data_IF_177057882309
#
_entry.id   IF_177057882309
#
_cell.length_a   1.000
_cell.length_b   1.000
_cell.length_c   1.000
_cell.angle_alpha   90.00
_cell.angle_beta   90.00
_cell.angle_gamma   90.00
#
_symmetry.space_group_name_H-M   'P 1'
#
loop_
_entity.id
_entity.type
_entity.pdbx_description
1 polymer ?
#
# COMPACT_ATOMS: atom_id res chain seq x y z
N UNK A 1 21.28 17.73 40.59
CA UNK A 1 20.65 18.59 40.99
C UNK A 1 19.28 18.67 40.62
N UNK A 2 18.19 19.21 41.46
CA UNK A 2 16.81 18.66 41.68
C UNK A 2 16.11 18.68 40.29
N UNK A 3 15.05 17.20 40.09
CA UNK A 3 14.06 17.15 39.29
C UNK A 3 12.81 16.55 39.80
N UNK A 4 12.06 17.54 40.66
CA UNK A 4 10.58 17.95 41.51
C UNK A 4 9.84 16.63 40.69
N UNK A 5 9.88 15.54 41.18
CA UNK A 5 8.78 14.63 40.61
C UNK A 5 7.10 15.14 40.91
N UNK A 6 6.53 16.14 39.80
CA UNK A 6 5.25 16.18 40.16
C UNK A 6 3.89 15.60 39.09
N UNK A 7 4.78 15.20 38.12
CA UNK A 7 4.19 14.99 36.90
C UNK A 7 4.44 13.31 36.74
N UNK A 8 3.27 12.18 36.39
CA UNK A 8 3.11 11.15 35.98
C UNK A 8 4.18 10.86 34.37
N UNK A 9 5.00 11.99 33.71
CA UNK A 9 5.38 11.70 32.82
C UNK A 9 6.90 12.43 32.12
N UNK A 10 7.96 12.18 32.03
CA UNK A 10 9.30 12.85 31.98
C UNK A 10 8.94 14.36 30.94
N UNK A 11 9.83 15.22 31.35
CA UNK A 11 10.04 16.50 30.85
C UNK A 11 10.24 15.82 29.22
N UNK A 12 9.85 16.42 28.15
CA UNK A 12 10.49 16.29 26.94
C UNK A 12 12.02 16.51 26.77
N UNK A 13 12.51 16.24 25.90
CA UNK A 13 14.16 15.91 25.62
C UNK A 13 14.62 17.89 25.97
N UNK A 14 15.79 17.98 26.36
CA UNK A 14 15.95 19.16 26.54
C UNK A 14 16.38 20.00 25.09
N UNK A 15 16.89 19.66 23.69
CA UNK A 15 16.92 19.98 22.84
C UNK A 15 15.65 20.89 22.01
N UNK A 16 14.11 20.51 22.59
CA UNK A 16 13.14 21.11 22.60
C UNK A 16 13.08 22.71 22.56
N UNK A 17 13.71 23.66 23.50
CA UNK A 17 14.05 24.95 23.22
C UNK A 17 15.25 25.60 22.24
N UNK A 18 16.02 24.62 21.43
CA UNK A 18 16.86 25.05 20.11
C UNK A 18 16.01 25.02 18.86
N UNK A 19 14.41 24.67 19.10
CA UNK A 19 13.63 24.91 17.78
C UNK A 19 13.39 25.87 17.95
N UNK A 20 13.97 27.03 17.48
CA UNK A 20 13.51 28.42 17.65
C UNK A 20 13.59 28.87 15.67
N UNK A 21 12.44 29.77 15.41
CA UNK A 21 12.66 30.16 13.69
C UNK A 21 14.31 30.73 13.65
N UNK A 22 14.99 31.41 14.29
CA UNK A 22 16.32 31.84 14.07
C UNK A 22 17.65 30.55 13.76
N UNK A 23 17.17 29.46 14.63
CA UNK A 23 18.08 28.02 14.10
C UNK A 23 17.17 27.84 13.08
N UNK A 24 16.05 27.26 12.26
CA UNK A 24 15.22 27.08 11.56
C UNK A 24 15.88 27.62 10.51
N UNK A 25 15.76 28.92 10.46
CA UNK A 25 16.84 29.31 9.56
C UNK A 25 17.92 29.56 8.95
N UNK A 26 18.80 29.26 10.12
CA UNK A 26 19.93 28.30 9.90
C UNK A 26 20.31 26.92 9.63
N UNK A 27 19.42 26.63 9.73
CA UNK A 27 19.51 24.87 9.14
C UNK A 27 19.21 25.34 7.34
N UNK A 28 18.10 25.58 7.44
CA UNK A 28 17.75 25.93 5.58
C UNK A 28 18.80 27.14 5.20
N UNK A 29 19.68 27.87 5.39
CA UNK A 29 20.77 28.31 5.03
C UNK A 29 22.33 27.09 4.84
N UNK A 30 22.16 26.36 5.80
CA UNK A 30 23.35 25.25 5.91
C UNK A 30 22.86 24.35 5.20
N UNK A 31 21.04 23.94 4.66
CA UNK A 31 21.32 23.04 3.87
C UNK A 31 21.29 23.18 2.22
N UNK A 32 21.29 24.80 2.18
CA UNK A 32 21.48 25.47 0.48
C UNK A 32 23.19 25.74 0.61
N UNK A 33 23.76 25.67 1.35
CA UNK A 33 25.16 25.87 1.65
C UNK A 33 26.69 25.00 1.67
N UNK A 34 26.51 24.12 0.70
CA UNK A 34 27.95 22.71 0.81
C UNK A 34 28.90 23.41 1.34
N UNK A 35 29.28 23.87 2.40
CA UNK A 35 30.43 24.40 2.68
C UNK A 35 30.35 23.79 4.27
N UNK A 36 31.89 23.24 4.48
CA UNK A 36 31.77 22.57 5.89
C UNK A 36 32.87 24.05 6.90
N UNK A 37 31.81 24.17 7.43
CA UNK A 37 32.01 25.38 8.52
C UNK A 37 31.52 24.91 9.56
N UNK A 38 32.06 25.31 10.79
CA UNK A 38 31.79 24.77 12.27
C UNK A 38 30.61 25.56 12.84
N UNK A 39 29.54 26.18 12.28
CA UNK A 39 27.91 26.73 12.52
C UNK A 39 27.05 24.87 12.46
N UNK A 40 27.81 24.58 12.00
CA UNK A 40 26.76 22.72 11.15
C UNK A 40 26.87 21.87 13.25
N UNK A 41 27.70 22.60 13.70
CA UNK A 41 27.71 22.00 15.31
C UNK A 41 27.07 22.21 15.89
N UNK A 42 26.40 23.54 16.10
CA UNK A 42 25.16 24.57 16.72
C UNK A 42 24.00 23.91 16.59
N UNK A 43 23.69 23.45 15.21
CA UNK A 43 22.43 23.21 14.64
C UNK A 43 22.41 21.39 14.68
N UNK A 44 23.65 20.26 14.62
CA UNK A 44 23.73 18.80 14.57
C UNK A 44 22.13 18.47 14.87
N UNK A 45 22.22 18.54 16.15
CA UNK A 45 21.16 17.87 17.27
C UNK A 45 19.95 18.05 16.88
N UNK A 46 19.27 19.71 16.07
CA UNK A 46 18.63 19.54 15.96
C UNK A 46 17.87 19.13 13.98
N UNK A 47 18.63 18.38 13.07
CA UNK A 47 18.54 17.60 12.49
C UNK A 47 17.78 16.39 12.86
N UNK A 48 17.81 15.51 12.16
CA UNK A 48 17.19 14.32 12.57
C UNK A 48 18.28 13.30 12.08
N UNK A 49 18.25 11.99 13.29
CA UNK A 49 19.67 11.77 13.50
C UNK A 49 19.78 10.81 12.46
N UNK A 50 21.32 10.35 11.81
CA UNK A 50 21.26 9.71 11.03
C UNK A 50 20.90 8.17 11.58
N UNK A 51 20.26 7.25 10.74
CA UNK A 51 19.94 6.03 10.92
C UNK A 51 21.04 5.19 11.72
N UNK A 52 21.15 4.18 12.58
CA UNK A 52 21.80 3.69 13.76
C UNK A 52 22.45 2.62 12.62
N UNK A 53 23.99 2.48 12.68
CA UNK A 53 24.54 1.61 11.81
C UNK A 53 24.63 0.27 12.57
N UNK A 54 24.53 0.69 13.74
CA UNK A 54 24.52 -0.97 14.94
C UNK A 54 22.82 -1.33 14.45
N UNK A 55 23.28 -2.70 14.43
CA UNK A 55 21.99 -3.77 14.10
C UNK A 55 21.15 -3.48 15.37
N UNK A 56 21.57 -3.07 16.38
CA UNK A 56 20.78 -2.94 17.90
C UNK A 56 20.21 -2.03 17.74
N UNK A 57 19.04 -2.15 18.56
CA UNK A 57 18.37 -1.27 18.98
C UNK A 57 16.92 -1.60 20.23
N UNK A 58 16.82 -0.40 21.32
CA UNK A 58 15.75 -0.88 22.02
C UNK A 58 14.53 -0.46 21.37
N UNK A 59 13.63 -2.13 21.79
CA UNK A 59 12.40 -1.80 21.29
C UNK A 59 11.49 -2.16 23.26
N UNK A 60 10.91 -0.78 23.77
CA UNK A 60 10.14 -1.24 24.14
C UNK A 60 10.59 -1.55 25.60
N UNK A 61 11.99 -1.49 25.93
CA UNK A 61 12.98 -1.87 27.22
C UNK A 61 13.88 -3.04 26.25
N UNK A 62 13.17 -3.95 25.79
CA UNK A 62 13.76 -4.70 24.93
C UNK A 62 15.14 -4.68 24.01
N UNK A 63 16.35 -5.37 23.98
CA UNK A 63 17.34 -4.95 23.02
C UNK A 63 16.74 -6.05 22.17
N UNK A 64 16.81 -5.55 20.83
CA UNK A 64 16.31 -5.89 19.46
C UNK A 64 17.63 -6.48 18.45
N UNK A 65 18.13 -6.74 17.73
CA UNK A 65 19.18 -7.10 16.96
C UNK A 65 18.20 -7.11 15.47
N UNK A 66 18.57 -6.34 14.21
CA UNK A 66 17.82 -6.31 13.09
C UNK A 66 17.49 -7.77 12.26
N UNK A 67 18.88 -8.92 12.67
CA UNK A 67 18.98 -9.93 12.49
C UNK A 67 18.03 -11.09 12.73
N UNK A 68 17.98 -10.58 14.37
CA UNK A 68 16.69 -11.12 14.85
C UNK A 68 15.34 -11.21 14.40
N UNK A 69 15.48 -10.00 13.49
CA UNK A 69 13.74 -10.10 13.16
C UNK A 69 14.15 -10.22 11.31
N UNK A 70 14.13 -12.10 11.21
CA UNK A 70 14.28 -12.34 9.72
C UNK A 70 12.93 -12.14 9.52
N UNK A 71 12.44 -11.46 9.27
CA UNK A 71 11.19 -11.09 8.37
C UNK A 71 11.58 -11.72 7.11
N UNK A 72 11.38 -13.13 6.70
CA UNK A 72 11.13 -13.13 5.47
C UNK A 72 10.80 -12.53 4.19
N UNK A 73 11.94 -12.72 3.25
CA UNK A 73 11.76 -11.62 2.13
C UNK A 73 10.03 -11.55 0.95
N UNK A 74 9.95 -10.47 1.00
CA UNK A 74 8.40 -10.65 0.25
C UNK A 74 8.40 -11.73 -0.93
N UNK A 75 9.84 -11.67 -1.85
CA UNK A 75 9.74 -12.88 -2.65
C UNK A 75 9.65 -14.19 -1.94
N UNK A 76 10.11 -14.42 -1.11
CA UNK A 76 10.37 -15.64 -0.35
C UNK A 76 9.01 -16.22 0.19
N UNK A 77 7.93 -15.33 0.63
CA UNK A 77 6.69 -15.34 1.09
C UNK A 77 5.96 -15.69 -0.04
N UNK A 78 5.85 -15.53 -1.17
CA UNK A 78 5.14 -15.25 -2.77
C UNK A 78 4.94 -16.64 -2.81
N UNK A 79 6.12 -17.21 -2.83
CA UNK A 79 6.49 -18.61 -3.43
C UNK A 79 5.96 -19.50 -1.90
N UNK A 80 5.59 -19.27 -1.17
CA UNK A 80 5.59 -20.09 0.14
C UNK A 80 4.31 -20.77 -0.26
N UNK A 81 4.91 -22.40 -0.74
CA UNK A 81 3.71 -22.98 -1.65
C UNK A 81 2.30 -23.85 -0.20
N UNK A 82 0.88 -23.56 -1.06
CA UNK A 82 -0.13 -23.87 0.12
C UNK A 82 0.26 -25.51 0.94
N UNK A 83 0.59 -26.23 0.32
CA UNK A 83 1.28 -27.22 1.42
C UNK A 83 2.28 -27.03 2.26
N UNK A 84 2.77 -25.93 3.19
CA UNK A 84 3.46 -25.97 4.02
C UNK A 84 2.26 -24.92 4.90
N UNK A 85 1.42 -23.76 4.31
CA UNK A 85 -0.12 -23.55 5.19
C UNK A 85 -0.44 -24.73 5.88
N UNK A 86 -0.34 -25.79 5.18
CA UNK A 86 -1.88 -26.53 5.57
C UNK A 86 -0.58 -27.34 6.92
N UNK A 87 0.36 -27.46 6.34
CA UNK A 87 0.82 -28.25 7.69
C UNK A 87 1.48 -27.35 8.86
N UNK A 88 1.60 -26.00 8.76
CA UNK A 88 1.64 -25.27 9.97
C UNK A 88 0.05 -25.35 10.31
N UNK A 89 -1.05 -24.97 10.10
CA UNK A 89 -2.41 -25.14 10.57
C UNK A 89 -2.86 -26.46 11.48
N UNK A 90 -2.14 -27.44 10.73
CA UNK A 90 -1.93 -28.78 11.77
C UNK A 90 -1.24 -28.76 12.74
N UNK A 91 0.23 -28.19 12.65
CA UNK A 91 0.80 -28.30 13.78
C UNK A 91 0.12 -27.25 14.85
N UNK A 92 -0.67 -26.26 14.19
CA UNK A 92 -1.18 -25.36 15.62
C UNK A 92 -2.23 -26.06 16.13
N UNK A 93 -3.11 -27.11 15.25
CA UNK A 93 -4.07 -27.44 16.04
C UNK A 93 -3.93 -28.75 16.45
N UNK A 94 -2.54 -28.95 16.48
CA UNK A 94 -2.13 -30.10 17.46
C UNK A 94 -1.48 -29.95 18.47
N UNK A 95 -1.19 -28.82 18.77
CA UNK A 95 -0.42 -27.90 19.72
C UNK A 95 -1.40 -27.47 20.66
N UNK A 96 -2.89 -26.72 20.18
CA UNK A 96 -4.04 -26.39 20.71
C UNK A 96 -5.03 -27.91 21.83
N UNK A 97 -4.50 -29.26 21.14
CA UNK A 97 -5.12 -30.60 21.26
C UNK A 97 -3.88 -30.74 22.07
N UNK A 98 -2.73 -30.45 22.53
CA UNK A 98 -1.59 -30.24 23.62
C UNK A 98 -1.48 -29.98 24.72
N UNK A 99 -2.01 -28.66 24.20
CA UNK A 99 -2.43 -27.65 25.51
C UNK A 99 -3.47 -27.96 26.39
N UNK A 100 -4.95 -28.33 25.50
CA UNK A 100 -5.88 -28.86 26.32
C UNK A 100 -5.50 -29.82 27.62
N UNK A 101 -5.12 -30.90 26.77
CA UNK A 101 -4.50 -32.26 27.68
C UNK A 101 -3.75 -32.04 28.67
N UNK A 102 -2.35 -30.60 28.47
CA UNK A 102 -1.54 -30.22 29.47
C UNK A 102 -2.10 -29.28 30.14
N UNK A 103 -3.53 -28.73 30.30
CA UNK A 103 -4.43 -27.94 31.27
C UNK A 103 -5.18 -28.75 31.69
N UNK A 104 -5.43 -30.12 31.03
CA UNK A 104 -6.54 -31.07 31.83
C UNK A 104 -5.51 -31.75 33.04
N UNK A 105 -4.04 -32.33 32.78
CA UNK A 105 -3.17 -32.87 33.89
C UNK A 105 -3.11 -32.26 34.47
N UNK A 106 -2.76 -30.59 34.15
CA UNK A 106 -2.45 -29.73 35.73
C UNK A 106 -3.62 -29.64 36.52
N UNK A 107 -4.80 -29.57 36.02
CA UNK A 107 -5.85 -29.94 37.59
C UNK A 107 -5.80 -30.67 37.66
N UNK A 108 -6.01 -32.07 37.14
CA UNK A 108 -5.50 -33.58 38.20
C UNK A 108 -4.51 -33.48 38.91
N UNK A 109 -3.30 -33.41 38.73
CA UNK A 109 -1.79 -33.02 39.54
C UNK A 109 -2.03 -31.95 40.46
N UNK A 110 -3.29 -30.95 40.72
CA UNK A 110 -3.31 -30.15 41.40
C UNK A 110 -4.47 -30.29 42.91
N UNK A 111 -5.02 -31.75 42.01
CA UNK A 111 -6.36 -32.46 43.02
C UNK A 111 -5.41 -33.47 43.82
N UNK A 112 -4.16 -33.80 42.85
CA UNK A 112 -3.46 -35.36 43.88
C UNK A 112 -2.69 -34.51 44.50
N UNK A 113 -1.72 -34.00 44.17
CA UNK A 113 -0.04 -33.22 44.67
C UNK A 113 0.01 -32.21 44.21
N UNK A 114 -0.50 -30.94 44.66
CA UNK A 114 0.00 -29.54 44.24
C UNK A 114 1.37 -29.19 43.83
N UNK A 115 2.27 -30.00 45.07
CA UNK A 115 4.06 -29.30 44.73
C UNK A 115 4.34 -29.95 42.91
N UNK A 116 3.77 -31.29 42.21
CA UNK A 116 4.18 -31.97 41.18
C UNK A 116 3.88 -30.55 39.99
N UNK A 117 2.82 -29.43 40.62
CA UNK A 117 2.09 -28.82 39.24
C UNK A 117 3.13 -27.83 38.34
N UNK A 118 4.62 -27.78 38.63
CA UNK A 118 5.47 -26.99 38.04
C UNK A 118 6.30 -27.33 36.82
N UNK A 119 6.22 -28.70 36.91
CA UNK A 119 6.55 -29.11 35.18
C UNK A 119 5.66 -29.07 34.31
N UNK A 120 4.08 -29.25 34.63
CA UNK A 120 3.05 -29.20 33.64
C UNK A 120 2.68 -27.89 33.54
N UNK A 121 2.82 -26.68 34.45
CA UNK A 121 3.10 -25.28 33.83
C UNK A 121 4.28 -24.88 33.03
N UNK A 122 5.27 -25.42 33.47
CA UNK A 122 6.76 -25.46 32.19
C UNK A 122 5.78 -25.87 30.86
N UNK A 123 5.62 -26.93 30.35
CA UNK A 123 5.00 -27.64 29.47
C UNK A 123 3.77 -26.88 28.91
N UNK A 124 3.42 -25.82 29.58
CA UNK A 124 1.80 -24.89 29.30
C UNK A 124 3.17 -23.86 28.59
N UNK A 125 3.80 -23.11 29.38
CA UNK A 125 4.35 -22.01 29.08
C UNK A 125 5.14 -22.19 27.54
N UNK A 126 5.88 -23.40 27.65
CA UNK A 126 6.48 -23.69 25.91
C UNK A 126 5.74 -23.79 24.92
N UNK A 127 4.55 -24.58 25.29
CA UNK A 127 3.22 -24.95 24.29
C UNK A 127 2.81 -23.66 23.72
N UNK A 128 2.73 -22.87 24.59
CA UNK A 128 2.06 -21.34 24.26
C UNK A 128 3.06 -20.07 23.88
N UNK A 129 4.32 -20.65 24.02
CA UNK A 129 5.56 -19.89 23.68
C UNK A 129 5.55 -20.35 21.72
N UNK A 130 5.54 -21.46 21.80
CA UNK A 130 5.67 -22.32 20.53
C UNK A 130 4.35 -22.05 19.57
N UNK A 131 3.21 -21.75 19.94
CA UNK A 131 2.05 -21.32 19.46
C UNK A 131 2.16 -19.31 18.94
N UNK A 132 2.56 -18.51 19.93
CA UNK A 132 3.10 -17.56 19.42
C UNK A 132 4.35 -17.68 18.39
N UNK A 133 4.78 -18.01 18.47
CA UNK A 133 5.73 -18.08 17.37
C UNK A 133 5.25 -18.37 16.22
N UNK A 134 4.38 -19.99 15.73
CA UNK A 134 3.78 -19.67 14.94
C UNK A 134 2.64 -18.98 14.42
N UNK A 135 2.30 -17.99 15.11
CA UNK A 135 1.67 -17.09 15.33
C UNK A 135 1.97 -15.93 14.35
N UNK A 136 3.27 -15.59 14.89
CA UNK A 136 4.07 -14.58 14.39
C UNK A 136 4.85 -14.81 13.06
N UNK A 137 4.84 -16.24 12.82
CA UNK A 137 5.31 -16.66 11.28
C UNK A 137 4.03 -16.95 10.38
N UNK A 138 3.02 -16.30 10.82
CA UNK A 138 1.98 -16.29 9.53
C UNK A 138 1.75 -14.54 9.71
N UNK A 139 1.67 -14.19 10.86
CA UNK A 139 1.52 -12.28 10.59
C UNK A 139 2.04 -11.46 9.00
N UNK A 140 3.58 -12.29 8.02
CA UNK A 140 3.59 -11.42 6.93
C UNK A 140 2.65 -12.00 6.21
N UNK A 141 2.24 -13.61 6.21
CA UNK A 141 1.47 -13.87 5.15
C UNK A 141 -0.22 -12.87 5.22
N UNK A 142 -0.41 -12.88 6.44
CA UNK A 142 -1.63 -12.47 6.99
C UNK A 142 -1.84 -10.90 6.39
N UNK A 143 -0.59 -10.24 6.07
CA UNK A 143 -0.90 -8.83 5.73
C UNK A 143 -0.42 -8.73 4.02
N UNK A 144 -0.27 -9.78 3.19
CA UNK A 144 -0.30 -9.98 1.93
C UNK A 144 -1.37 -10.06 1.91
N UNK A 145 -1.86 -11.16 2.22
CA UNK A 145 -3.62 -11.39 1.80
C UNK A 145 -4.48 -10.16 2.05
N UNK A 146 -4.10 -9.41 3.09
CA UNK A 146 -4.86 -7.89 3.43
C UNK A 146 -4.76 -6.94 2.09
N UNK A 147 -3.23 -6.98 1.74
CA UNK A 147 -2.98 -6.20 0.71
C UNK A 147 -3.42 -6.54 -0.21
N UNK A 148 -3.54 -7.92 -0.84
CA UNK A 148 -4.41 -8.43 -2.17
C UNK A 148 -5.51 -7.26 -1.95
N UNK A 149 -6.09 -8.14 -0.93
CA UNK A 149 -8.12 -7.65 -0.67
C UNK A 149 -8.08 -6.34 -0.70
N UNK A 150 -7.06 -5.45 -0.22
CA UNK A 150 -6.68 -3.90 -0.47
C UNK A 150 -6.69 -3.39 -2.15
N UNK A 151 -5.64 -3.55 -2.27
CA UNK A 151 -5.87 -3.91 -3.99
C UNK A 151 -7.12 -4.28 -4.66
N UNK A 152 -7.63 -5.60 -4.68
CA UNK A 152 -8.83 -5.78 -5.42
C UNK A 152 -9.96 -4.88 -5.12
N UNK A 153 -9.93 -4.50 -4.05
CA UNK A 153 -10.83 -2.95 -3.74
C UNK A 153 -10.59 -2.05 -4.38
N UNK A 154 -9.26 -1.01 -4.45
CA UNK A 154 -8.85 -0.10 -5.64
C UNK A 154 -9.40 -0.56 -7.06
N UNK A 155 -9.13 -2.20 -7.52
CA UNK A 155 -9.37 -2.28 -8.87
C UNK A 155 -10.90 -1.69 -9.06
N UNK A 156 -11.93 -2.38 -8.21
CA UNK A 156 -13.41 -2.65 -8.03
C UNK A 156 -13.90 -1.13 -7.97
N UNK A 157 -13.24 -0.04 -7.37
CA UNK A 157 -13.45 1.43 -7.17
C UNK A 157 -13.39 1.51 -8.37
N UNK A 158 -12.14 1.59 -9.35
CA UNK A 158 -11.43 1.80 -10.54
C UNK A 158 -12.43 2.11 -11.76
N UNK A 159 -13.04 0.48 -11.55
CA UNK A 159 -14.01 -0.09 -12.79
C UNK A 159 -15.30 0.31 -12.21
N UNK A 160 -15.51 0.53 -11.28
CA UNK A 160 -17.19 1.25 -10.94
C UNK A 160 -16.90 2.55 -11.49
N UNK A 161 -16.10 3.45 -11.40
CA UNK A 161 -15.51 4.68 -11.70
C UNK A 161 -15.88 4.90 -13.16
N UNK A 162 -14.83 4.45 -13.69
CA UNK A 162 -14.83 4.52 -15.19
C UNK A 162 -16.62 3.68 -15.78
N UNK A 163 -17.27 2.89 -14.98
CA UNK A 163 -18.33 2.29 -15.87
C UNK A 163 -19.69 3.88 -15.75
N UNK A 164 -19.29 4.73 -14.37
CA UNK A 164 -20.00 6.23 -14.33
C UNK A 164 -19.51 6.64 -15.30
N UNK A 165 -17.99 7.46 -15.52
CA UNK A 165 -18.56 8.32 -17.17
C UNK A 165 -18.84 7.75 -17.80
N UNK A 166 -18.55 6.35 -18.70
CA UNK A 166 -19.18 5.96 -19.40
C UNK A 166 -20.73 5.76 -19.87
N UNK A 167 -21.73 6.13 -18.21
CA UNK A 167 -22.61 6.02 -18.51
C UNK A 167 -23.09 7.52 -18.37
N UNK A 168 -22.41 8.43 -17.92
CA UNK A 168 -22.42 9.83 -18.02
C UNK A 168 -22.48 10.28 -19.41
N UNK A 169 -21.17 9.67 -20.24
CA UNK A 169 -20.76 10.13 -21.63
C UNK A 169 -21.99 9.74 -22.06
N UNK A 170 -22.68 8.07 -22.13
CA UNK A 170 -23.81 7.72 -23.07
C UNK A 170 -24.85 9.04 -22.77
N UNK A 171 -25.56 9.51 -21.47
CA UNK A 171 -26.23 10.35 -21.31
C UNK A 171 -26.28 11.63 -21.74
N UNK A 172 -25.60 12.31 -21.97
CA UNK A 172 -24.60 13.73 -22.34
C UNK A 172 -24.89 13.59 -23.52
N UNK A 173 -23.92 12.02 -24.77
CA UNK A 173 -24.13 12.62 -25.92
C UNK A 173 -25.67 12.32 -26.46
N UNK A 174 -26.66 11.32 -25.54
CA UNK A 174 -28.04 11.27 -26.18
C UNK A 174 -29.35 13.00 -25.59
N UNK A 175 -28.71 13.59 -24.74
CA UNK A 175 -29.06 14.68 -24.47
C UNK A 175 -28.83 15.45 -25.91
N UNK A 176 -27.69 15.80 -26.44
CA UNK A 176 -27.03 16.88 -27.35
C UNK A 176 -27.85 16.15 -28.85
N UNK A 177 -27.78 14.74 -28.86
CA UNK A 177 -28.60 14.23 -29.62
C UNK A 177 -29.84 14.85 -29.78
N UNK A 178 -30.94 14.82 -28.33
CA UNK A 178 -31.97 15.24 -28.57
C UNK A 178 -32.07 16.57 -28.97
N UNK A 179 -31.11 17.08 -28.38
CA UNK A 179 -30.72 18.99 -28.79
C UNK A 179 -31.09 19.33 -30.18
N UNK A 180 -30.09 18.53 -30.81
CA UNK A 180 -29.90 18.94 -32.48
C UNK A 180 -30.99 17.85 -32.87
N UNK A 181 -31.57 17.16 -32.58
CA UNK A 181 -33.02 17.22 -33.26
C UNK A 181 -34.32 17.92 -32.79
N UNK A 182 -34.40 18.84 -31.89
CA UNK A 182 -35.28 19.55 -31.58
C UNK A 182 -34.68 21.15 -32.40
N UNK A 183 -33.54 21.01 -33.08
CA UNK A 183 -32.57 22.43 -33.16
C UNK A 183 -33.24 22.65 -34.69
N UNK A 184 -32.73 21.04 -35.18
CA UNK A 184 -33.05 20.71 -36.51
C UNK A 184 -34.75 20.42 -37.00
N UNK A 185 -35.39 20.53 -36.32
CA UNK A 185 -37.31 20.77 -36.22
C UNK A 185 -37.27 22.31 -36.21
N UNK A 186 -36.84 23.26 -35.49
CA UNK A 186 -36.75 24.53 -35.62
C UNK A 186 -35.99 25.15 -36.93
N UNK A 187 -35.37 24.43 -37.34
CA UNK A 187 -34.69 25.08 -39.04
C UNK A 187 -35.61 24.51 -39.96
N UNK A 188 -36.68 23.60 -39.75
CA UNK A 188 -37.59 23.15 -41.00
C UNK A 188 -38.64 23.87 -40.96
N UNK A 189 -38.56 24.90 -39.81
CA UNK A 189 -40.01 25.78 -39.78
C UNK A 189 -39.35 26.97 -39.73
N UNK A 190 -39.01 27.81 -39.95
CA UNK A 190 -38.28 28.61 -40.71
C UNK A 190 -37.28 29.82 -41.80
N UNK A 191 -37.51 28.77 -42.56
CA UNK A 191 -36.77 29.42 -43.94
C UNK A 191 -37.21 28.68 -45.21
N UNK A 192 -38.29 29.66 -45.45
CA UNK A 192 -39.21 30.47 -46.51
C UNK A 192 -38.38 31.95 -46.95
N UNK A 193 -37.34 32.55 -47.42
CA UNK A 193 -37.01 33.38 -48.47
C UNK A 193 -35.22 33.99 -48.12
N UNK A 194 -34.49 33.37 -48.71
CA UNK A 194 -33.70 34.64 -49.49
C UNK A 194 -31.86 34.55 -48.68
N UNK A 195 -31.59 34.31 -49.84
CA UNK A 195 -29.86 34.91 -50.05
C UNK A 195 -29.58 35.78 -49.45
N UNK A 196 -28.72 35.77 -49.22
CA UNK A 196 -26.89 36.89 -49.51
C UNK A 196 -25.67 37.00 -49.01
N UNK A 197 -24.64 36.35 -49.87
CA UNK A 197 -23.51 36.75 -49.14
C UNK A 197 -23.21 38.05 -48.85
N UNK A 198 -22.28 38.08 -47.46
CA UNK A 198 -22.21 39.40 -47.15
C UNK A 198 -20.65 39.19 -45.66
N UNK A 199 -19.37 39.34 -46.64
CA UNK A 199 -18.66 39.49 -45.94
C UNK A 199 -18.04 40.38 -45.04
N UNK A 200 -18.38 40.97 -43.45
CA UNK A 200 -17.66 41.60 -42.74
C UNK A 200 -17.00 41.31 -41.99
N UNK A 201 -15.60 41.46 -41.71
CA UNK A 201 -14.36 41.91 -40.97
C UNK A 201 -15.17 42.99 -39.69
N UNK A 202 -15.31 42.44 -38.51
CA UNK A 202 -15.45 43.18 -37.63
C UNK A 202 -14.69 42.58 -36.82
N UNK A 203 -13.22 43.29 -36.57
CA UNK A 203 -12.28 43.97 -35.20
C UNK A 203 -13.04 44.52 -34.22
N UNK A 204 -13.08 44.20 -33.26
CA UNK A 204 -12.83 44.77 -31.71
C UNK A 204 -12.05 44.00 -30.87
N UNK A 205 -11.38 45.23 -30.40
CA UNK A 205 -10.50 45.55 -29.25
C UNK A 205 -11.35 45.63 -27.83
N UNK A 206 -11.22 45.00 -26.97
CA UNK A 206 -11.18 45.03 -25.77
C UNK A 206 -11.09 44.07 -24.58
N UNK A 207 -10.06 44.82 -23.42
CA UNK A 207 -9.63 44.24 -22.35
C UNK A 207 -9.14 43.09 -21.95
N UNK A 208 -7.69 43.26 -22.14
CA UNK A 208 -6.61 42.67 -21.58
C UNK A 208 -6.53 42.50 -19.70
N UNK A 209 -7.08 42.24 -19.17
CA UNK A 209 -6.74 41.93 -17.53
C UNK A 209 -7.13 40.81 -17.18
N UNK A 210 -8.57 40.04 -17.19
CA UNK A 210 -9.13 38.56 -17.11
C UNK A 210 -8.33 36.93 -17.04
N UNK A 211 -7.44 37.25 -18.30
CA UNK A 211 -6.83 36.26 -18.91
C UNK A 211 -5.61 35.30 -18.19
N UNK A 212 -4.64 36.29 -17.48
CA UNK A 212 -3.35 35.95 -16.68
C UNK A 212 -3.81 34.59 -15.55
N UNK A 213 -5.01 34.93 -14.15
CA UNK A 213 -5.12 34.24 -13.41
C UNK A 213 -6.12 32.90 -14.18
N UNK A 214 -6.76 32.92 -15.12
CA UNK A 214 -7.59 31.54 -16.07
C UNK A 214 -6.29 30.93 -16.60
N UNK A 215 -5.12 31.60 -16.44
CA UNK A 215 -4.20 30.71 -17.44
C UNK A 215 -3.33 30.22 -16.54
N UNK A 216 -2.75 30.42 -15.48
CA UNK A 216 -2.34 29.84 -14.80
C UNK A 216 -2.66 28.56 -13.66
N UNK A 217 -4.13 28.70 -13.31
CA UNK A 217 -5.04 27.75 -12.87
C UNK A 217 -5.54 26.59 -13.71
N UNK A 218 -5.64 26.84 -15.01
CA UNK A 218 -5.95 26.26 -15.80
C UNK A 218 -4.31 25.28 -16.19
N UNK A 219 -2.99 25.81 -16.74
CA UNK A 219 -2.24 25.04 -16.69
C UNK A 219 -1.79 24.01 -15.43
N UNK A 220 -2.14 24.59 -14.32
CA UNK A 220 -1.73 23.48 -13.19
C UNK A 220 -3.05 22.64 -12.76
N UNK A 221 -3.66 22.73 -13.17
CA UNK A 221 -5.13 21.27 -13.50
C UNK A 221 -4.59 20.50 -14.63
N UNK A 222 -4.13 21.21 -15.49
CA UNK A 222 -3.52 20.33 -16.71
C UNK A 222 -2.08 19.35 -16.51
N UNK A 223 -1.38 20.39 -15.66
CA UNK A 223 -0.23 19.43 -14.95
C UNK A 223 -0.82 18.35 -14.29
N UNK A 224 -1.50 18.38 -13.32
CA UNK A 224 -1.82 17.38 -12.49
C UNK A 224 -2.45 16.26 -13.53
N UNK A 225 -3.43 16.46 -14.19
CA UNK A 225 -3.70 15.14 -15.12
C UNK A 225 -2.97 14.96 -15.89
N UNK A 226 -2.11 15.02 -16.46
CA UNK A 226 -0.90 15.07 -17.46
C UNK A 226 -0.13 13.84 -16.39
N UNK A 227 0.21 14.57 -15.76
CA UNK A 227 1.08 13.80 -14.06
C UNK A 227 0.62 12.21 -13.91
N UNK A 228 -0.97 12.42 -13.41
CA UNK A 228 -1.77 11.46 -13.41
C UNK A 228 -2.04 10.52 -14.55
N UNK A 229 -2.63 11.25 -16.10
CA UNK A 229 -2.58 10.28 -17.11
C UNK A 229 -0.88 9.49 -17.88
N UNK A 230 0.30 9.80 -17.18
CA UNK A 230 1.06 9.15 -16.95
C UNK A 230 1.68 8.39 -16.22
N UNK A 231 0.84 8.22 -14.78
CA UNK A 231 1.42 7.18 -13.86
C UNK A 231 0.16 6.07 -14.24
N UNK A 232 -0.95 6.67 -15.15
CA UNK A 232 -2.00 6.27 -15.28
C UNK A 232 -1.56 4.60 -16.32
N UNK A 233 -0.91 5.16 -17.55
CA UNK A 233 -0.53 4.99 -18.63
C UNK A 233 0.89 4.04 -18.11
N UNK A 234 1.90 4.68 -17.17
CA UNK A 234 2.88 3.30 -16.68
C UNK A 234 2.00 2.07 -15.88
N UNK A 235 1.08 2.30 -14.81
CA UNK A 235 0.51 1.14 -14.59
C UNK A 235 -0.29 0.23 -15.35
N UNK A 236 -0.75 0.67 -16.58
CA UNK A 236 -1.44 0.07 -17.54
C UNK A 236 -0.65 -1.05 -18.25
N UNK A 237 0.25 -0.49 -18.74
CA UNK A 237 1.61 -1.21 -19.33
C UNK A 237 2.41 -2.14 -18.21
N UNK A 238 2.17 -1.86 -17.35
CA UNK A 238 3.03 -3.09 -15.94
C UNK A 238 1.73 -4.01 -15.67
N UNK A 239 0.59 -3.80 -16.05
CA UNK A 239 -0.57 -4.84 -15.71
C UNK A 239 -0.49 -5.81 -17.10
N UNK A 240 -0.47 -5.05 -18.04
CA UNK A 240 -0.10 -5.90 -19.65
C UNK A 240 1.05 -6.37 -19.32
N UNK A 241 2.14 -6.00 -18.79
CA UNK A 241 3.29 -7.17 -18.68
C UNK A 241 2.88 -8.50 -17.89
N UNK A 242 2.56 -8.19 -16.87
CA UNK A 242 1.87 -9.30 -15.91
C UNK A 242 0.96 -10.02 -15.96
N UNK A 243 -0.05 -9.35 -17.19
CA UNK A 243 -1.36 -10.26 -17.15
C UNK A 243 -0.30 -11.44 -18.54
N UNK A 244 0.26 -10.88 -19.39
CA UNK A 244 1.12 -11.91 -20.36
C UNK A 244 2.40 -12.70 -19.68
N UNK A 245 2.83 -12.73 -18.51
CA UNK A 245 4.23 -13.43 -18.03
C UNK A 245 2.42 -14.02 -17.35
N UNK A 246 1.59 -13.95 -16.86
CA UNK A 246 0.47 -14.95 -16.10
C UNK A 246 -0.39 -15.66 -17.16
N UNK A 247 -0.55 -15.41 -18.28
CA UNK A 247 -0.85 -16.16 -19.63
C UNK A 247 0.00 -17.27 -20.22
N UNK A 248 1.50 -16.53 -20.18
CA UNK A 248 2.75 -17.40 -20.21
C UNK A 248 3.14 -18.83 -19.28
N UNK A 249 2.42 -18.63 -17.91
CA UNK A 249 2.87 -19.48 -16.71
C UNK A 249 1.91 -20.85 -17.29
N UNK A 250 0.68 -20.06 -17.70
CA UNK A 250 -0.98 -20.99 -17.90
C UNK A 250 -0.21 -21.84 -18.69
N UNK A 251 0.27 -21.33 -19.80
CA UNK A 251 0.69 -22.05 -21.20
C UNK A 251 1.65 -23.38 -20.71
N UNK A 252 2.83 -22.63 -20.30
CA UNK A 252 3.46 -23.42 -19.60
C UNK A 252 3.40 -24.83 -18.82
N UNK A 253 1.83 -24.60 -18.04
CA UNK A 253 1.78 -25.57 -17.29
C UNK A 253 0.72 -26.56 -17.89
N UNK A 254 0.22 -25.88 -18.91
CA UNK A 254 -0.60 -27.08 -20.18
C UNK A 254 -0.21 -27.60 -20.95
N UNK A 255 1.30 -27.38 -21.15
CA UNK A 255 2.30 -27.79 -22.32
C UNK A 255 2.79 -28.88 -21.07
N UNK A 256 3.28 -28.63 -19.89
CA UNK A 256 3.92 -29.80 -19.24
C UNK A 256 2.99 -30.87 -18.26
N UNK A 257 1.41 -30.26 -18.60
CA UNK A 257 0.65 -31.63 -18.54
C UNK A 257 0.57 -32.26 -19.29
N UNK A 258 0.49 -31.68 -20.85
CA UNK A 258 0.47 -32.56 -22.24
C UNK A 258 1.26 -33.86 -21.95
N UNK A 259 2.69 -33.42 -22.03
CA UNK A 259 4.26 -34.19 -21.77
C UNK A 259 3.72 -35.34 -20.61
N UNK A 260 2.94 -34.85 -19.75
CA UNK A 260 2.90 -36.48 -18.57
C UNK A 260 1.96 -36.75 -19.08
N UNK A 261 0.83 -36.31 -19.84
CA UNK A 261 -0.43 -37.47 -20.39
C UNK A 261 -0.01 -38.43 -21.70
N UNK A 262 1.23 -37.80 -22.33
CA UNK A 262 1.64 -38.18 -23.83
C UNK A 262 2.76 -39.54 -23.18
N UNK A 263 3.66 -39.47 -21.90
CA UNK A 263 4.48 -40.14 -20.99
C UNK A 263 3.51 -41.54 -20.47
N UNK A 264 2.19 -40.74 -19.79
CA UNK A 264 1.30 -42.39 -19.45
C UNK A 264 0.93 -42.99 -20.25
N UNK A 265 0.48 -42.73 -21.56
CA UNK A 265 -0.29 -43.14 -22.38
C UNK A 265 1.16 -44.32 -23.29
N UNK A 266 2.56 -43.69 -23.40
CA UNK A 266 3.38 -44.66 -23.84
C UNK A 266 3.83 -45.90 -23.07
N UNK A 267 3.65 -45.70 -21.39
CA UNK A 267 3.60 -46.63 -20.59
C UNK A 267 2.85 -47.88 -20.41
N UNK A 268 1.59 -47.55 -21.33
CA UNK A 268 0.47 -48.33 -20.80
C UNK A 268 0.61 -49.02 -21.94
N UNK A 269 1.38 -49.44 -23.49
CA UNK A 269 1.52 -49.83 -24.35
C UNK A 269 2.52 -50.62 -24.56
N UNK A 270 3.12 -50.94 -23.27
CA UNK A 270 4.46 -52.42 -23.32
C UNK A 270 3.92 -52.98 -22.51
#
# INVERSE_FOLDING_TARGET
MNNQHTSAWPLPPLYFEEYTDYHMDLIEKSLDSTSEDSSTLEVQHLLPPAYPLNNEFKLFGVERTLENTSISSLKTLSNQNFKEYQKKSKKLKKLNKSLILNYLSLIEILSVNPIQSESCRLEIKECLTNMLDLVNEFRPIQALEHFKVLLNNQLDQTENSINLIKEFESGFNNQINDLIASHTKEELSSEDETLSDEEVELESELEVDTLSEVTYSTKRSLMNTSSQVKLKKSSKIELEKLLNYKNNINTRHLLDNQFNLGVINKLNLI
#
